data_IF_732216736741
#
_entry.id   IF_732216736741
#
_cell.length_a   1.000
_cell.length_b   1.000
_cell.length_c   1.000
_cell.angle_alpha   90.00
_cell.angle_beta   90.00
_cell.angle_gamma   90.00
#
_symmetry.space_group_name_H-M   'P 1'
#
loop_
_entity.id
_entity.type
_entity.pdbx_description
1 polymer ?
#
# COMPACT_ATOMS: atom_id res chain seq x y z
N UNK A 1 36.35 -45.38 1.27
CA UNK A 1 37.25 -44.68 2.21
C UNK A 1 36.46 -43.43 2.20
N UNK A 2 34.79 -43.54 2.50
CA UNK A 2 33.88 -44.79 3.04
C UNK A 2 32.82 -44.26 3.13
N UNK A 3 31.67 -44.98 2.96
CA UNK A 3 30.39 -45.01 2.93
C UNK A 3 29.80 -45.54 4.31
N UNK A 4 28.95 -44.54 4.45
CA UNK A 4 27.93 -44.48 5.48
C UNK A 4 26.75 -45.11 5.46
N UNK A 5 26.13 -46.32 5.92
CA UNK A 5 24.74 -47.10 5.14
C UNK A 5 24.04 -46.90 6.81
N UNK A 6 22.90 -46.24 6.33
CA UNK A 6 21.92 -46.40 7.52
C UNK A 6 20.72 -47.54 6.52
N UNK A 7 20.13 -47.72 7.38
CA UNK A 7 19.26 -49.54 7.36
C UNK A 7 17.46 -48.90 7.10
N UNK A 8 17.23 -49.57 6.35
CA UNK A 8 15.84 -49.22 6.66
C UNK A 8 15.14 -50.30 8.13
N UNK A 9 13.94 -49.81 8.11
CA UNK A 9 13.17 -50.99 9.06
C UNK A 9 12.02 -51.14 8.26
N UNK A 10 10.87 -52.58 8.34
CA UNK A 10 9.67 -52.87 8.36
C UNK A 10 9.54 -53.77 9.01
N UNK A 11 7.85 -53.45 9.34
CA UNK A 11 6.71 -54.64 10.05
C UNK A 11 5.25 -53.74 10.06
N UNK A 12 4.53 -53.98 9.45
CA UNK A 12 3.62 -55.37 9.66
C UNK A 12 3.02 -55.97 11.14
N UNK A 13 2.14 -55.73 11.68
CA UNK A 13 0.41 -55.94 10.53
C UNK A 13 -0.32 -56.18 11.33
N UNK A 14 -1.58 -55.79 11.27
CA UNK A 14 -3.13 -56.51 11.71
C UNK A 14 -3.49 -55.19 12.97
N UNK A 15 -4.83 -55.39 13.14
CA UNK A 15 -6.07 -56.04 12.91
C UNK A 15 -7.29 -55.51 12.87
N UNK A 16 -8.37 -56.15 12.45
CA UNK A 16 -9.37 -55.68 11.68
C UNK A 16 -10.81 -56.14 12.39
N UNK A 17 -11.68 -55.66 12.54
CA UNK A 17 -13.24 -55.54 13.19
C UNK A 17 -13.73 -56.06 14.16
N UNK A 18 -14.69 -56.02 15.12
CA UNK A 18 -16.01 -55.65 14.28
C UNK A 18 -16.87 -54.91 15.59
N UNK A 19 -18.09 -54.20 14.96
CA UNK A 19 -18.99 -53.65 15.59
C UNK A 19 -19.77 -53.68 17.05
N UNK A 20 -19.94 -52.71 17.58
CA UNK A 20 -21.11 -52.72 18.43
C UNK A 20 -21.44 -51.05 18.85
N UNK A 21 -22.14 -49.90 18.98
CA UNK A 21 -23.87 -50.45 18.66
C UNK A 21 -24.79 -49.17 17.86
N UNK A 22 -25.71 -49.03 17.28
CA UNK A 22 -26.52 -47.94 17.12
C UNK A 22 -27.69 -47.55 18.05
N UNK A 23 -27.83 -45.94 18.47
CA UNK A 23 -28.84 -45.53 19.19
C UNK A 23 -28.76 -43.84 19.39
N UNK A 24 -29.69 -43.92 18.05
CA UNK A 24 -30.61 -42.40 17.94
C UNK A 24 -30.05 -41.32 18.66
N UNK A 25 -28.56 -40.48 18.08
CA UNK A 25 -28.86 -39.48 17.98
C UNK A 25 -27.40 -39.69 16.87
N UNK A 26 -27.30 -38.73 15.31
CA UNK A 26 -26.31 -38.94 14.76
C UNK A 26 -24.90 -38.25 14.98
N UNK A 27 -24.10 -39.25 15.65
CA UNK A 27 -23.02 -38.86 16.58
C UNK A 27 -21.80 -38.22 14.91
N UNK A 28 -21.09 -37.12 14.86
CA UNK A 28 -20.65 -36.81 14.06
C UNK A 28 -19.46 -37.48 14.06
N UNK A 29 -19.17 -37.97 12.72
CA UNK A 29 -17.68 -38.70 12.34
C UNK A 29 -15.99 -37.60 13.22
N UNK A 30 -15.82 -38.87 14.32
CA UNK A 30 -14.99 -38.23 15.09
C UNK A 30 -14.17 -36.87 14.92
N UNK A 31 -13.97 -35.99 14.99
CA UNK A 31 -13.22 -34.63 14.46
C UNK A 31 -11.91 -34.99 15.37
N UNK A 32 -10.77 -35.16 14.99
CA UNK A 32 -9.49 -34.98 15.78
C UNK A 32 -9.19 -33.90 15.79
N UNK A 33 -10.01 -32.54 16.14
CA UNK A 33 -9.80 -31.45 17.10
C UNK A 33 -8.47 -31.79 17.84
N UNK A 34 -6.73 -31.04 17.77
CA UNK A 34 -6.05 -30.97 18.51
C UNK A 34 -6.17 -30.01 20.14
N UNK A 35 -7.35 -29.14 19.48
CA UNK A 35 -7.66 -28.71 20.80
C UNK A 35 -9.73 -27.59 20.33
N UNK A 36 -10.32 -27.41 21.37
CA UNK A 36 -11.46 -26.98 21.38
C UNK A 36 -11.74 -26.09 22.97
N UNK A 37 -12.28 -24.71 22.66
CA UNK A 37 -12.50 -23.74 23.51
C UNK A 37 -13.37 -22.84 23.17
N UNK A 38 -14.57 -23.15 24.60
CA UNK A 38 -15.53 -22.10 24.11
C UNK A 38 -16.44 -21.75 25.18
N UNK A 39 -16.55 -20.68 25.39
CA UNK A 39 -17.42 -19.64 26.62
C UNK A 39 -16.60 -20.21 28.02
N UNK A 40 -15.05 -20.44 27.73
CA UNK A 40 -14.31 -20.26 28.94
C UNK A 40 -13.64 -21.87 29.24
N UNK A 41 -14.79 -22.96 28.56
CA UNK A 41 -14.52 -24.06 29.10
C UNK A 41 -13.57 -24.52 27.88
N UNK A 42 -12.19 -25.44 28.16
CA UNK A 42 -11.44 -25.77 27.17
C UNK A 42 -10.98 -27.06 27.24
N UNK A 43 -10.37 -27.86 25.98
CA UNK A 43 -10.07 -29.19 26.50
C UNK A 43 -8.11 -29.33 25.81
N UNK A 44 -7.83 -28.17 26.43
CA UNK A 44 -6.05 -28.53 26.48
C UNK A 44 -5.91 -28.26 25.15
N UNK A 45 -4.98 -28.75 24.76
CA UNK A 45 -4.09 -28.10 23.80
C UNK A 45 -3.31 -27.02 22.88
N UNK A 46 -3.88 -25.81 24.08
CA UNK A 46 -3.27 -24.38 23.28
C UNK A 46 -4.24 -23.77 22.88
N UNK A 47 -6.06 -24.52 22.71
CA UNK A 47 -6.89 -23.45 22.59
C UNK A 47 -7.68 -22.61 24.01
N UNK A 48 -7.92 -21.21 23.81
CA UNK A 48 -8.11 -20.02 25.18
C UNK A 48 -9.14 -19.52 24.62
N UNK A 49 -10.29 -19.37 25.38
CA UNK A 49 -11.66 -18.85 25.03
C UNK A 49 -12.01 -18.15 26.55
N UNK A 50 -12.81 -16.90 26.30
CA UNK A 50 -14.20 -16.75 27.23
C UNK A 50 -15.10 -17.08 27.36
N UNK A 51 -15.75 -16.46 28.60
CA UNK A 51 -17.23 -17.00 28.66
C UNK A 51 -18.37 -16.11 26.95
N UNK A 52 -17.63 -15.34 26.28
CA UNK A 52 -18.45 -14.80 25.03
C UNK A 52 -17.89 -15.21 23.68
N UNK A 53 -16.73 -16.29 23.52
CA UNK A 53 -15.56 -16.48 22.60
C UNK A 53 -15.30 -17.93 22.56
N UNK A 54 -15.21 -18.56 21.01
CA UNK A 54 -14.94 -19.69 20.57
C UNK A 54 -13.52 -19.80 19.82
N UNK A 55 -12.77 -20.90 20.25
CA UNK A 55 -11.56 -21.02 19.95
C UNK A 55 -11.52 -22.24 19.75
N UNK A 56 -10.56 -22.82 18.49
CA UNK A 56 -11.20 -23.90 17.32
C UNK A 56 -9.41 -24.23 16.90
N UNK A 57 -8.98 -25.86 17.32
CA UNK A 57 -7.45 -25.76 16.50
C UNK A 57 -7.66 -27.18 16.57
N UNK A 58 -6.91 -27.61 15.04
CA UNK A 58 -6.75 -28.63 14.53
C UNK A 58 -5.63 -28.87 13.37
N UNK A 59 -4.56 -29.77 14.02
CA UNK A 59 -3.56 -30.24 13.40
C UNK A 59 -2.31 -30.17 14.72
N UNK A 60 -1.00 -30.52 14.15
CA UNK A 60 0.11 -30.42 15.35
C UNK A 60 0.10 -29.03 15.63
N UNK A 61 0.57 -29.11 16.93
CA UNK A 61 0.76 -27.44 17.28
C UNK A 61 -0.19 -26.35 17.20
N UNK A 62 -1.51 -27.02 16.67
CA UNK A 62 -2.31 -25.78 16.36
C UNK A 62 -2.32 -24.69 17.54
N UNK A 63 -2.64 -23.82 17.85
CA UNK A 63 -2.96 -22.49 18.50
C UNK A 63 -4.21 -21.58 18.16
N UNK A 64 -5.14 -21.14 18.67
CA UNK A 64 -6.24 -21.08 18.98
C UNK A 64 -6.55 -19.76 20.40
N UNK A 65 -7.06 -18.62 19.97
CA UNK A 65 -6.66 -17.70 21.33
C UNK A 65 -7.89 -16.44 21.23
N UNK A 66 -8.96 -16.62 21.84
CA UNK A 66 -9.97 -15.58 21.96
C UNK A 66 -10.13 -15.28 23.54
N UNK A 67 -9.05 -15.20 24.38
CA UNK A 67 -9.27 -14.87 25.86
C UNK A 67 -9.48 -13.59 26.10
N UNK A 68 -9.49 -12.81 25.39
CA UNK A 68 -10.20 -11.42 25.92
C UNK A 68 -10.79 -10.50 24.92
N UNK A 69 -11.52 -11.53 23.76
CA UNK A 69 -12.02 -10.86 22.79
C UNK A 69 -13.59 -11.09 23.38
N UNK A 70 -14.44 -10.13 23.16
CA UNK A 70 -16.16 -10.40 23.58
C UNK A 70 -16.61 -10.63 22.10
N UNK A 71 -17.59 -11.66 22.25
CA UNK A 71 -17.80 -12.03 21.25
C UNK A 71 -17.03 -12.44 19.59
N UNK A 72 -15.68 -12.66 20.07
CA UNK A 72 -15.03 -13.03 19.12
C UNK A 72 -14.42 -14.33 18.80
N UNK A 73 -14.03 -14.82 17.65
CA UNK A 73 -13.91 -16.31 17.36
C UNK A 73 -11.91 -16.00 16.71
N UNK A 74 -11.36 -17.41 17.47
CA UNK A 74 -10.03 -17.65 16.80
C UNK A 74 -10.32 -19.19 15.84
N UNK A 75 -9.72 -19.57 14.97
CA UNK A 75 -9.73 -20.62 14.18
C UNK A 75 -8.90 -21.22 13.58
N UNK A 76 -7.74 -22.14 13.93
CA UNK A 76 -6.87 -22.73 13.44
C UNK A 76 -6.61 -23.97 12.54
N UNK A 77 -6.53 -24.11 11.51
CA UNK A 77 -6.29 -25.76 10.65
C UNK A 77 -4.83 -25.41 9.99
N UNK A 78 -3.74 -26.52 10.56
CA UNK A 78 -2.80 -26.87 9.96
C UNK A 78 -1.50 -27.09 11.06
N UNK A 79 -0.55 -27.08 11.02
CA UNK A 79 1.00 -27.48 11.44
C UNK A 79 1.32 -26.40 11.78
N UNK A 80 1.40 -26.40 13.32
CA UNK A 80 2.14 -24.70 13.65
C UNK A 80 1.12 -23.19 12.99
N UNK A 81 -0.40 -23.48 13.13
CA UNK A 81 -1.11 -22.46 12.44
C UNK A 81 -1.86 -22.03 14.08
N UNK A 82 -1.38 -20.48 13.97
CA UNK A 82 -1.96 -20.00 14.90
C UNK A 82 -3.17 -18.63 14.44
N UNK A 83 -4.25 -18.76 15.38
CA UNK A 83 -4.96 -17.57 15.40
C UNK A 83 -5.30 -16.73 16.85
N UNK A 84 -5.29 -15.63 16.94
CA UNK A 84 -6.06 -15.01 18.06
C UNK A 84 -6.71 -13.55 17.53
N UNK A 85 -7.33 -13.52 19.24
CA UNK A 85 -8.05 -11.81 18.83
C UNK A 85 -8.08 -11.95 20.33
N UNK A 86 -7.03 -10.23 20.31
CA UNK A 86 -6.47 -9.67 21.48
C UNK A 86 -7.16 -8.27 22.13
N UNK A 87 -8.36 -8.29 23.05
CA UNK A 87 -8.78 -7.23 23.40
C UNK A 87 -10.06 -6.59 22.24
N UNK A 88 -10.64 -7.35 21.50
CA UNK A 88 -11.70 -7.37 20.09
C UNK A 88 -12.69 -7.61 20.49
N UNK A 89 -13.72 -7.01 19.56
CA UNK A 89 -15.32 -7.15 20.00
C UNK A 89 -15.33 -7.50 18.94
N UNK A 90 -16.52 -8.59 18.70
CA UNK A 90 -17.10 -9.00 17.44
C UNK A 90 -15.74 -9.14 16.23
N UNK A 91 -14.82 -9.61 15.99
CA UNK A 91 -14.02 -9.76 15.93
C UNK A 91 -13.26 -11.31 15.58
N UNK A 92 -12.64 -11.65 14.46
CA UNK A 92 -12.35 -13.06 13.79
C UNK A 92 -11.35 -13.39 13.25
N UNK A 93 -10.31 -14.17 13.88
CA UNK A 93 -8.88 -14.43 13.47
C UNK A 93 -9.24 -16.35 13.29
N UNK A 94 -8.52 -16.31 11.79
CA UNK A 94 -8.77 -17.31 10.74
C UNK A 94 -7.04 -17.84 10.01
N UNK A 95 -6.61 -18.90 10.61
CA UNK A 95 -5.41 -19.37 9.93
C UNK A 95 -5.62 -20.82 9.03
N UNK A 96 -5.05 -21.04 8.01
CA UNK A 96 -5.32 -22.19 7.57
C UNK A 96 -4.31 -22.79 6.74
N UNK A 97 -3.82 -23.80 6.84
CA UNK A 97 -2.06 -24.50 6.00
C UNK A 97 -1.10 -24.15 7.12
N UNK A 98 -0.03 -25.08 6.98
CA UNK A 98 0.99 -25.16 7.90
C UNK A 98 2.07 -24.09 8.24
N UNK A 99 2.28 -22.78 9.11
CA UNK A 99 2.77 -21.61 9.64
C UNK A 99 2.06 -20.75 9.34
N UNK A 100 0.65 -20.60 9.20
CA UNK A 100 -0.56 -19.80 9.19
C UNK A 100 -0.38 -18.75 10.44
N UNK A 101 -0.40 -17.89 10.15
CA UNK A 101 -0.66 -17.00 11.45
C UNK A 101 -2.10 -15.91 10.96
N UNK A 102 -3.14 -15.55 11.54
CA UNK A 102 -4.00 -14.74 11.85
C UNK A 102 -3.81 -14.19 13.19
N UNK A 103 -4.20 -12.66 13.79
CA UNK A 103 -4.33 -12.04 14.79
C UNK A 103 -5.01 -10.59 14.22
N UNK A 104 -6.20 -10.74 15.49
CA UNK A 104 -7.13 -9.38 15.80
C UNK A 104 -6.07 -9.32 16.70
N UNK A 105 -5.20 -8.25 16.55
CA UNK A 105 -4.99 -6.74 17.13
C UNK A 105 -6.29 -5.86 18.07
N UNK A 106 -6.53 -5.11 19.01
CA UNK A 106 -7.26 -4.55 19.58
C UNK A 106 -7.95 -4.26 18.32
N UNK A 107 -9.81 -4.77 18.62
CA UNK A 107 -10.38 -4.55 17.00
C UNK A 107 -11.69 -4.41 17.67
N UNK A 108 -12.71 -3.40 16.69
CA UNK A 108 -14.25 -4.01 16.59
C UNK A 108 -14.15 -4.74 15.04
N UNK A 109 -15.83 -5.42 15.39
CA UNK A 109 -16.08 -6.09 14.02
C UNK A 109 -14.66 -6.37 12.72
N UNK A 110 -13.80 -7.23 13.34
CA UNK A 110 -12.89 -7.47 12.14
C UNK A 110 -12.75 -8.46 11.91
N UNK A 111 -11.80 -8.76 10.90
CA UNK A 111 -11.48 -10.16 10.02
C UNK A 111 -9.79 -10.25 9.61
N UNK A 112 -9.47 -10.88 10.40
CA UNK A 112 -7.70 -11.90 9.72
C UNK A 112 -8.46 -13.17 9.39
N UNK A 113 -8.02 -13.29 8.03
CA UNK A 113 -8.04 -14.38 7.70
C UNK A 113 -6.55 -14.85 7.11
N UNK A 114 -6.10 -15.72 7.12
CA UNK A 114 -4.51 -16.78 6.17
C UNK A 114 -4.64 -17.79 5.94
N UNK A 115 -4.80 -18.09 4.62
CA UNK A 115 -4.13 -18.96 3.84
C UNK A 115 -2.65 -19.16 3.81
N UNK A 116 -1.82 -20.17 4.58
CA UNK A 116 -0.70 -20.16 4.67
C UNK A 116 0.32 -20.39 3.70
N UNK A 117 1.80 -19.99 3.99
CA UNK A 117 2.31 -19.26 5.24
C UNK A 117 1.91 -17.87 5.43
N UNK A 118 2.31 -17.46 6.91
CA UNK A 118 1.83 -16.18 7.46
C UNK A 118 2.07 -14.78 7.03
N UNK A 119 1.81 -13.84 7.27
CA UNK A 119 0.22 -13.73 8.27
C UNK A 119 -0.33 -12.51 8.37
N UNK A 120 -2.06 -12.20 8.81
CA UNK A 120 -2.85 -11.06 8.49
C UNK A 120 -3.05 -10.57 9.53
N UNK A 121 -3.38 -9.35 9.92
CA UNK A 121 -3.76 -8.38 10.97
C UNK A 121 -4.15 -7.10 10.32
N UNK A 122 -5.06 -6.29 11.17
CA UNK A 122 -6.41 -5.91 11.92
C UNK A 122 -6.84 -4.87 12.70
N UNK A 123 -6.05 -4.25 13.18
CA UNK A 123 -5.92 -3.02 14.52
C UNK A 123 -6.76 -1.83 14.10
N UNK A 124 -7.73 -2.24 15.19
CA UNK A 124 -8.70 -0.38 15.13
C UNK A 124 -10.21 -0.73 14.85
N UNK A 125 -10.87 -1.24 13.50
CA UNK A 125 -12.26 -1.44 13.97
C UNK A 125 -12.63 -1.85 12.03
N UNK A 126 -13.74 -2.33 11.70
CA UNK A 126 -13.88 -2.64 10.83
C UNK A 126 -13.24 -3.28 9.32
N UNK A 127 -12.11 -3.92 9.66
CA UNK A 127 -10.74 -3.91 9.21
C UNK A 127 -10.90 -5.64 8.32
N UNK A 128 -10.97 -5.70 7.26
CA UNK A 128 -10.65 -7.02 6.32
C UNK A 128 -9.24 -7.02 6.30
N UNK A 129 -8.97 -8.00 6.46
CA UNK A 129 -7.43 -8.41 5.90
C UNK A 129 -7.40 -10.20 5.95
N UNK A 130 -7.02 -10.24 4.49
CA UNK A 130 -6.85 -11.44 3.88
C UNK A 130 -6.08 -11.99 2.94
N UNK A 131 -5.23 -13.07 3.74
CA UNK A 131 -3.82 -13.50 3.31
C UNK A 131 -4.16 -14.51 2.38
N UNK A 132 -3.54 -15.20 1.31
CA UNK A 132 -3.96 -16.47 0.63
C UNK A 132 -2.35 -16.28 -0.13
N UNK A 133 -1.57 -18.03 0.10
CA UNK A 133 -0.03 -18.16 -0.38
C UNK A 133 -0.52 -19.95 -1.08
N UNK A 134 -0.41 -19.77 -2.57
CA UNK A 134 -0.48 -21.26 -3.18
C UNK A 134 0.49 -21.65 -3.65
N UNK A 135 1.80 -21.77 -2.69
CA UNK A 135 3.40 -21.87 -3.59
C UNK A 135 3.83 -20.51 -3.88
N UNK A 136 4.74 -20.68 -4.46
CA UNK A 136 6.15 -21.40 -4.41
C UNK A 136 7.92 -20.99 -3.95
N UNK A 137 7.88 -20.67 -2.58
CA UNK A 137 7.78 -21.57 -1.45
C UNK A 137 7.98 -20.17 -0.17
N UNK A 138 6.41 -19.39 0.24
CA UNK A 138 6.56 -19.03 1.65
C UNK A 138 7.91 -17.34 1.93
N UNK A 139 7.28 -16.18 2.84
CA UNK A 139 5.90 -15.84 3.55
C UNK A 139 4.56 -15.32 2.29
N UNK A 140 4.43 -15.00 2.75
CA UNK A 140 3.89 -13.24 3.10
C UNK A 140 2.69 -13.07 3.37
N UNK A 141 2.07 -11.59 3.93
CA UNK A 141 1.90 -11.37 4.87
C UNK A 141 0.71 -9.85 4.23
N UNK A 142 0.06 -9.15 5.28
CA UNK A 142 -0.81 -7.91 5.56
C UNK A 142 -1.50 -7.67 4.74
N UNK A 143 -2.58 -6.63 4.80
CA UNK A 143 -3.17 -6.02 6.89
C UNK A 143 -2.94 -4.98 6.84
N UNK A 144 -3.34 -4.42 8.12
CA UNK A 144 -4.50 -3.12 8.47
C UNK A 144 -4.54 -2.89 9.40
N UNK A 145 -4.32 -1.15 9.39
CA UNK A 145 -4.60 -0.38 10.89
C UNK A 145 -5.16 0.73 10.97
N UNK A 146 -6.29 0.77 11.69
CA UNK A 146 -7.17 2.14 11.29
C UNK A 146 -8.59 1.30 11.64
N UNK A 147 -9.88 2.22 10.32
CA UNK A 147 -11.16 1.94 9.89
C UNK A 147 -11.42 1.77 9.18
N UNK A 148 -12.14 0.51 8.42
CA UNK A 148 -12.98 -0.13 7.70
C UNK A 148 -12.26 -0.13 6.58
N UNK A 149 -10.77 -0.40 6.11
CA UNK A 149 -9.75 -1.20 5.76
C UNK A 149 -9.59 -2.26 4.90
N UNK A 150 -9.97 -2.42 4.07
CA UNK A 150 -10.02 -3.77 3.01
C UNK A 150 -8.36 -4.22 2.30
N UNK A 151 -7.77 -5.41 3.46
CA UNK A 151 -6.53 -5.73 2.33
C UNK A 151 -6.48 -7.41 1.82
N UNK A 152 -6.53 -7.39 0.24
CA UNK A 152 -6.49 -8.62 -0.11
C UNK A 152 -5.43 -9.12 -1.18
N UNK A 153 -4.39 -10.09 -0.08
CA UNK A 153 -3.45 -10.22 -0.99
C UNK A 153 -3.42 -11.89 -1.32
N UNK A 154 -3.16 -11.83 -2.65
CA UNK A 154 -2.96 -13.77 -3.25
C UNK A 154 -1.45 -13.20 -3.71
N UNK A 155 -0.55 -14.35 -2.95
CA UNK A 155 0.95 -14.75 -3.07
C UNK A 155 1.95 -13.92 -2.75
N UNK A 156 3.09 -13.91 -3.05
CA UNK A 156 3.51 -13.49 -1.75
C UNK A 156 4.42 -12.18 -2.00
N UNK A 157 4.49 -11.29 -0.79
CA UNK A 157 4.64 -10.11 -0.66
C UNK A 157 4.32 -9.15 0.81
N UNK A 158 4.37 -7.84 0.75
CA UNK A 158 3.83 -7.58 1.83
C UNK A 158 2.88 -5.87 1.27
N UNK A 159 1.52 -6.77 2.45
CA UNK A 159 0.66 -5.54 1.98
C UNK A 159 0.31 -4.53 3.63
N UNK A 160 -0.12 -3.43 3.48
CA UNK A 160 -0.05 -2.22 4.88
C UNK A 160 -0.72 -1.21 4.78
N UNK A 161 -2.30 -1.02 4.91
CA UNK A 161 -3.24 -0.44 5.03
C UNK A 161 -3.45 0.21 6.18
N UNK A 162 -3.04 1.78 6.62
CA UNK A 162 -2.82 2.67 7.69
C UNK A 162 -3.74 3.99 7.31
N UNK A 163 -4.52 3.88 8.26
CA UNK A 163 -5.89 5.06 8.19
C UNK A 163 -7.50 4.56 8.08
N UNK A 164 -8.05 5.15 7.27
CA UNK A 164 -9.72 5.22 6.80
C UNK A 164 -9.92 4.42 5.57
N UNK A 165 -10.90 3.93 5.70
CA UNK A 165 -11.58 3.19 4.33
C UNK A 165 -10.64 2.68 2.85
N UNK A 166 -9.22 2.24 3.08
CA UNK A 166 -8.20 2.44 2.24
C UNK A 166 -8.39 0.78 1.88
N UNK A 167 -8.60 0.11 0.35
CA UNK A 167 -8.60 -0.75 -0.49
C UNK A 167 -7.46 -1.17 -0.67
N UNK A 168 -6.91 -1.78 -0.88
CA UNK A 168 -5.92 -2.71 -1.45
C UNK A 168 -5.92 -4.31 -1.75
N UNK A 169 -5.41 -4.76 -3.06
CA UNK A 169 -5.59 -5.81 -3.72
C UNK A 169 -4.31 -5.99 -4.49
N UNK A 170 -3.57 -7.13 -3.83
CA UNK A 170 -2.69 -7.58 -4.51
C UNK A 170 -2.90 -9.09 -5.26
N UNK A 171 -2.34 -9.01 -6.80
CA UNK A 171 -2.00 -11.43 -6.60
C UNK A 171 -0.64 -11.18 -7.76
N UNK A 172 0.00 -12.06 -6.99
CA UNK A 172 1.27 -11.98 -7.11
C UNK A 172 1.12 -13.60 -8.16
N UNK A 173 1.46 -13.34 -9.68
CA UNK A 173 1.50 -14.48 -10.79
C UNK A 173 2.43 -14.89 -11.26
N UNK A 174 3.25 -16.17 -10.88
CA UNK A 174 4.35 -16.66 -11.96
C UNK A 174 5.76 -15.78 -11.43
N UNK A 175 5.42 -15.05 -10.44
CA UNK A 175 7.03 -14.21 -10.69
C UNK A 175 7.73 -14.60 -9.59
N UNK A 176 9.04 -14.80 -9.45
CA UNK A 176 9.40 -14.49 -8.23
C UNK A 176 9.95 -13.33 -7.05
N UNK A 177 9.28 -12.01 -7.83
CA UNK A 177 9.80 -11.13 -7.80
C UNK A 177 9.05 -11.10 -6.15
N UNK A 178 9.48 -10.11 -4.87
CA UNK A 178 8.65 -9.75 -3.87
C UNK A 178 7.55 -8.53 -4.71
N UNK A 179 6.57 -8.58 -3.94
CA UNK A 179 5.26 -7.52 -4.16
C UNK A 179 5.34 -6.74 -3.04
N UNK A 180 5.60 -5.11 -2.91
CA UNK A 180 5.22 -4.14 -1.99
C UNK A 180 3.78 -3.50 -2.20
N UNK A 181 2.77 -3.42 -1.22
CA UNK A 181 1.43 -2.86 -1.91
C UNK A 181 0.77 -2.02 -0.96
N UNK A 182 1.32 -0.78 -0.52
CA UNK A 182 0.91 0.10 0.80
C UNK A 182 -0.53 0.78 0.88
N UNK A 183 -1.39 1.61 1.36
CA UNK A 183 -2.60 2.63 1.38
C UNK A 183 -2.53 3.33 2.79
N UNK A 184 -2.20 4.50 2.29
CA UNK A 184 -1.80 5.49 3.63
C UNK A 184 -3.17 6.21 3.98
N UNK A 185 -3.59 6.36 4.82
CA UNK A 185 -4.54 7.90 4.76
C UNK A 185 -5.78 7.58 4.76
N UNK A 186 -7.00 8.42 3.90
CA UNK A 186 -7.83 7.94 3.60
C UNK A 186 -8.67 7.98 2.01
N UNK A 187 -9.66 6.78 2.31
CA UNK A 187 -10.31 6.25 1.16
C UNK A 187 -9.38 5.81 -0.15
N UNK A 188 -7.73 5.54 0.08
CA UNK A 188 -7.28 5.20 -1.00
C UNK A 188 -7.28 3.71 -1.41
N UNK A 189 -7.46 3.90 -2.70
CA UNK A 189 -7.24 2.49 -3.05
C UNK A 189 -5.57 1.48 -4.19
N UNK A 190 -5.67 0.69 -4.18
CA UNK A 190 -4.29 0.32 -4.42
C UNK A 190 -4.65 -1.26 -4.91
N UNK A 191 -4.04 -1.46 -6.27
CA UNK A 191 -3.94 -2.52 -6.84
C UNK A 191 -2.38 -3.22 -7.39
N UNK A 192 -1.73 -3.93 -7.57
CA UNK A 192 -0.84 -4.96 -7.35
C UNK A 192 -1.00 -5.84 -8.27
N UNK A 193 -1.07 -6.55 -9.73
CA UNK A 193 -1.57 -7.71 -10.04
C UNK A 193 0.00 -7.86 -11.52
N UNK A 194 -0.16 -9.19 -11.05
CA UNK A 194 1.21 -9.37 -12.37
C UNK A 194 2.11 -10.20 -11.54
N UNK A 195 3.56 -10.35 -12.00
CA UNK A 195 4.98 -11.14 -11.31
C UNK A 195 5.45 -10.30 -10.42
N UNK A 196 5.59 -8.78 -10.36
CA UNK A 196 6.22 -8.41 -9.24
C UNK A 196 6.18 -6.74 -8.73
N UNK A 197 6.58 -6.46 -8.28
CA UNK A 197 7.01 -4.44 -8.02
C UNK A 197 6.09 -4.31 -7.01
N UNK A 198 5.98 -2.75 -6.99
CA UNK A 198 5.58 -1.66 -5.73
C UNK A 198 4.22 -0.93 -6.21
N UNK A 199 3.22 -0.87 -5.10
CA UNK A 199 2.41 -0.20 -5.57
C UNK A 199 1.61 0.79 -4.48
N UNK A 200 1.56 1.79 -4.18
CA UNK A 200 1.86 2.77 -3.10
C UNK A 200 0.70 3.82 -3.40
N UNK A 201 -0.09 4.00 -2.08
CA UNK A 201 -0.76 5.64 -2.10
C UNK A 201 -0.52 6.27 -0.66
N UNK A 202 -0.93 7.62 -0.37
CA UNK A 202 -0.81 8.16 0.42
C UNK A 202 -1.89 9.43 0.69
N UNK A 203 -2.31 9.73 1.04
CA UNK A 203 -3.49 11.00 1.39
C UNK A 203 -4.39 10.58 1.24
N UNK A 204 -5.88 11.35 0.33
CA UNK A 204 -7.46 11.26 0.43
C UNK A 204 -7.49 10.63 -1.07
N UNK A 205 -8.27 9.72 -1.26
CA UNK A 205 -8.99 9.62 -2.17
C UNK A 205 -8.35 9.33 -3.69
N UNK A 206 -7.15 8.79 -3.23
CA UNK A 206 -5.36 8.72 -4.41
C UNK A 206 -6.09 7.19 -4.47
N UNK A 207 -5.32 6.75 -5.53
CA UNK A 207 -4.88 5.47 -6.41
C UNK A 207 -3.94 5.35 -7.00
N UNK A 208 -3.44 3.96 -6.75
CA UNK A 208 -2.32 3.69 -7.49
C UNK A 208 -2.41 2.17 -7.83
N UNK A 209 -2.44 1.80 -9.60
CA UNK A 209 -2.83 0.87 -10.18
C UNK A 209 -1.17 0.31 -10.69
N UNK A 210 -0.90 -1.00 -10.68
CA UNK A 210 -0.18 -1.32 -11.20
C UNK A 210 -0.36 -2.80 -11.64
N UNK A 211 -0.65 -2.90 -13.32
CA UNK A 211 -1.13 -4.22 -13.65
C UNK A 211 -0.62 -4.79 -14.50
N UNK A 212 -0.02 -6.21 -14.61
CA UNK A 212 0.81 -6.92 -15.41
C UNK A 212 2.70 -6.34 -15.78
N UNK A 213 3.04 -6.39 -14.63
CA UNK A 213 4.64 -5.42 -14.96
C UNK A 213 5.11 -5.26 -13.52
N UNK A 214 6.88 -5.88 -13.90
CA UNK A 214 7.47 -5.60 -12.45
C UNK A 214 7.70 -4.28 -12.37
N UNK A 215 7.02 -2.83 -12.01
CA UNK A 215 7.08 -1.63 -12.04
C UNK A 215 6.96 -1.13 -10.37
N UNK A 216 6.92 0.45 -10.11
CA UNK A 216 7.19 0.94 -9.17
C UNK A 216 5.81 2.05 -9.62
N UNK A 217 4.53 2.45 -8.67
CA UNK A 217 3.84 3.00 -8.94
C UNK A 217 3.20 3.63 -7.30
N UNK A 218 3.34 5.17 -7.57
CA UNK A 218 3.04 5.89 -6.69
C UNK A 218 1.93 6.89 -6.82
N UNK A 219 1.16 7.37 -5.90
CA UNK A 219 0.63 8.23 -5.82
C UNK A 219 0.13 9.34 -4.11
N UNK A 220 1.10 10.68 -4.40
CA UNK A 220 0.67 11.33 -3.08
C UNK A 220 -0.72 12.46 -3.15
N UNK A 221 -1.55 13.00 -2.41
CA UNK A 221 -2.37 13.78 -2.20
C UNK A 221 -3.17 13.86 -2.08
N UNK A 222 -4.45 14.13 -2.67
CA UNK A 222 -5.81 14.25 -2.73
C UNK A 222 -6.29 13.97 -4.15
N UNK A 223 -6.57 13.31 -4.57
CA UNK A 223 -7.27 12.75 -5.86
C UNK A 223 -6.43 12.35 -6.48
N UNK A 224 -5.38 11.67 -6.47
CA UNK A 224 -4.29 11.29 -6.98
C UNK A 224 -4.01 10.41 -7.54
N UNK A 225 -3.76 9.96 -8.87
CA UNK A 225 -3.63 8.12 -9.83
C UNK A 225 -2.83 8.45 -10.00
N UNK A 226 -2.24 7.07 -9.72
CA UNK A 226 -0.83 6.87 -10.59
C UNK A 226 -1.43 5.19 -10.96
N UNK A 227 -0.90 5.17 -12.53
CA UNK A 227 -1.29 3.59 -13.74
C UNK A 227 0.05 3.10 -14.16
N UNK A 228 0.36 1.83 -13.94
CA UNK A 228 0.71 1.43 -15.07
C UNK A 228 0.42 0.30 -15.31
N UNK A 229 0.00 0.17 -16.64
CA UNK A 229 -0.78 -1.22 -17.56
C UNK A 229 0.11 -1.78 -18.42
N UNK A 230 0.51 -3.10 -18.00
CA UNK A 230 1.54 -3.77 -18.76
C UNK A 230 2.82 -3.26 -19.11
N UNK A 231 3.99 -3.35 -18.69
CA UNK A 231 5.43 -3.34 -19.01
C UNK A 231 6.22 -3.31 -17.51
N UNK A 232 7.35 -3.05 -17.83
CA UNK A 232 8.62 -3.51 -16.67
C UNK A 232 9.70 -2.43 -16.77
N UNK A 233 9.86 -2.64 -15.23
CA UNK A 233 11.05 -1.42 -14.88
C UNK A 233 10.58 0.17 -14.98
N UNK A 234 9.35 0.28 -15.22
CA UNK A 234 8.83 1.89 -15.06
C UNK A 234 8.74 2.41 -13.67
N UNK A 235 9.30 3.83 -13.63
CA UNK A 235 8.37 4.60 -12.18
C UNK A 235 7.44 5.40 -12.68
N UNK A 236 5.76 5.36 -12.10
CA UNK A 236 4.97 6.16 -12.56
C UNK A 236 4.35 6.71 -11.30
N UNK A 237 4.41 8.19 -11.29
CA UNK A 237 4.37 8.90 -9.60
C UNK A 237 3.07 10.38 -10.27
N UNK A 238 2.13 9.72 -9.46
CA UNK A 238 1.58 11.05 -9.07
C UNK A 238 1.91 11.89 -7.93
N UNK A 239 2.81 12.51 -7.84
CA UNK A 239 3.54 13.10 -6.77
C UNK A 239 4.31 14.04 -6.76
N UNK A 240 3.66 15.29 -5.30
CA UNK A 240 4.18 16.22 -4.97
C UNK A 240 4.49 16.55 -3.14
N UNK A 241 4.35 17.79 -3.25
CA UNK A 241 5.19 18.11 -1.31
C UNK A 241 3.21 17.79 -1.09
N UNK A 242 3.54 16.52 0.07
CA UNK A 242 2.01 16.37 1.31
C UNK A 242 1.97 17.59 1.90
N UNK A 243 0.70 18.26 1.83
CA UNK A 243 -0.60 17.22 1.42
C UNK A 243 -1.35 17.90 -0.08
N UNK A 244 -0.26 19.12 -0.66
CA UNK A 244 -0.55 20.04 -1.52
C UNK A 244 -0.94 20.00 -3.38
N UNK A 245 -0.62 18.16 -2.95
CA UNK A 245 -0.74 17.61 -4.77
C UNK A 245 -2.42 17.26 -4.83
N UNK A 246 -2.57 17.71 -6.10
CA UNK A 246 -4.25 17.76 -5.76
C UNK A 246 -4.53 17.00 -7.46
N UNK A 247 -5.79 16.44 -7.54
CA UNK A 247 -6.21 15.88 -9.34
C UNK A 247 -5.23 15.79 -9.73
N UNK A 248 -4.23 14.80 -9.82
CA UNK A 248 -2.80 14.35 -10.14
C UNK A 248 -2.98 13.32 -11.23
N UNK A 249 -2.62 13.14 -12.44
CA UNK A 249 -2.86 11.99 -13.31
C UNK A 249 -1.49 11.39 -13.56
N UNK A 250 -1.02 10.13 -13.30
CA UNK A 250 0.34 10.02 -14.30
C UNK A 250 -0.09 8.37 -14.92
N UNK A 251 0.18 8.29 -15.86
CA UNK A 251 0.18 6.90 -16.44
C UNK A 251 1.51 6.33 -17.63
N UNK A 252 1.62 5.18 -17.34
CA UNK A 252 1.96 4.27 -18.37
C UNK A 252 1.43 2.99 -18.75
N UNK A 253 0.85 3.07 -20.53
CA UNK A 253 0.70 1.77 -20.99
C UNK A 253 1.33 1.26 -21.81
N UNK A 254 1.44 0.03 -22.04
CA UNK A 254 2.17 -1.21 -22.77
C UNK A 254 3.70 -0.59 -23.31
N UNK A 255 4.46 0.21 -22.24
CA UNK A 255 5.84 0.79 -22.13
C UNK A 255 6.72 0.71 -20.79
N UNK A 256 8.41 0.17 -21.32
CA UNK A 256 9.08 -0.66 -20.50
C UNK A 256 9.98 0.65 -19.76
N UNK A 257 10.79 1.14 -19.19
CA UNK A 257 11.70 1.69 -18.48
C UNK A 257 11.42 3.01 -18.31
N UNK A 258 10.00 3.74 -18.34
CA UNK A 258 9.49 4.99 -18.60
C UNK A 258 9.32 5.39 -17.20
N UNK A 259 9.79 6.54 -17.09
CA UNK A 259 9.52 7.19 -15.77
C UNK A 259 8.60 8.77 -15.94
N UNK A 260 7.20 8.08 -15.46
CA UNK A 260 6.50 9.01 -15.59
C UNK A 260 5.97 9.77 -14.36
N UNK A 261 6.01 11.10 -14.53
CA UNK A 261 5.99 12.00 -12.76
C UNK A 261 5.09 12.77 -13.57
N UNK A 262 3.72 13.08 -13.04
CA UNK A 262 2.88 13.84 -12.39
C UNK A 262 3.05 14.72 -11.80
N UNK A 263 3.36 15.99 -11.57
CA UNK A 263 3.95 16.76 -10.41
C UNK A 263 2.83 18.13 -9.62
N UNK A 264 3.45 19.12 -9.53
CA UNK A 264 3.17 20.12 -8.35
C UNK A 264 1.57 21.02 -8.98
N UNK A 265 0.58 20.40 -9.07
CA UNK A 265 -0.26 21.44 -9.12
C UNK A 265 -2.15 20.91 -9.55
N UNK A 266 -2.93 21.46 -9.46
CA UNK A 266 -3.97 20.65 -9.71
C UNK A 266 -4.07 20.78 -11.56
N UNK A 267 -4.79 19.38 -11.67
CA UNK A 267 -5.05 18.90 -13.24
C UNK A 267 -3.06 19.15 -13.91
N UNK A 268 -2.80 18.54 -12.82
CA UNK A 268 -1.01 17.73 -13.85
C UNK A 268 -1.29 16.46 -14.29
N UNK A 269 -1.15 16.52 -15.52
CA UNK A 269 -1.26 15.36 -16.23
C UNK A 269 0.16 14.74 -17.08
N UNK A 270 0.83 13.44 -16.60
CA UNK A 270 1.84 12.85 -17.36
C UNK A 270 1.24 11.52 -18.17
N UNK A 271 1.55 11.37 -19.37
CA UNK A 271 1.44 9.77 -19.95
C UNK A 271 2.60 9.32 -20.64
N UNK A 272 2.70 8.03 -20.65
CA UNK A 272 3.31 7.21 -22.02
C UNK A 272 2.52 5.71 -22.37
N UNK A 273 2.29 6.07 -23.55
CA UNK A 273 1.69 5.14 -24.17
C UNK A 273 2.42 4.06 -25.33
N UNK A 274 3.22 2.88 -25.52
CA UNK A 274 3.79 1.95 -25.82
C UNK A 274 5.54 3.05 -26.00
N UNK A 275 5.69 3.50 -25.24
CA UNK A 275 7.29 4.17 -25.44
C UNK A 275 8.13 3.19 -24.46
N UNK A 276 9.62 3.44 -24.73
CA UNK A 276 10.81 2.59 -23.95
C UNK A 276 11.61 3.85 -23.18
N UNK A 277 12.33 3.95 -22.41
CA UNK A 277 13.41 4.31 -21.77
C UNK A 277 12.74 6.07 -21.54
N UNK A 278 11.28 6.02 -22.08
CA UNK A 278 11.01 8.03 -22.14
C UNK A 278 11.13 9.04 -20.76
N UNK A 279 11.31 9.67 -20.59
CA UNK A 279 10.81 10.68 -18.96
C UNK A 279 10.15 11.70 -19.14
N UNK A 280 8.91 11.37 -19.08
CA UNK A 280 8.16 12.30 -19.02
C UNK A 280 7.69 12.78 -17.59
N UNK A 281 7.82 13.86 -17.47
CA UNK A 281 8.34 14.93 -15.99
C UNK A 281 6.72 16.46 -16.55
N UNK A 282 5.64 16.18 -15.88
CA UNK A 282 4.52 17.98 -15.57
C UNK A 282 4.53 17.88 -14.36
N UNK A 283 5.53 18.98 -13.60
CA UNK A 283 5.28 19.58 -12.77
C UNK A 283 4.64 20.92 -12.07
N UNK A 284 3.36 21.17 -13.09
CA UNK A 284 2.54 22.26 -13.26
C UNK A 284 1.20 21.68 -14.10
N UNK A 285 0.51 22.72 -13.55
CA UNK A 285 -1.55 22.30 -14.29
C UNK A 285 -1.29 21.88 -15.68
N UNK A 286 -1.77 21.31 -16.41
CA UNK A 286 -1.59 20.51 -18.13
C UNK A 286 -1.23 19.39 -18.24
N UNK A 287 -0.98 19.31 -19.41
CA UNK A 287 -0.76 17.74 -19.44
C UNK A 287 0.45 17.33 -20.36
N UNK A 288 0.96 16.38 -20.25
CA UNK A 288 2.14 15.78 -21.32
C UNK A 288 2.25 14.57 -21.08
N UNK A 289 1.90 14.09 -22.43
CA UNK A 289 1.53 12.58 -22.80
C UNK A 289 2.33 12.19 -24.45
N UNK A 290 3.15 11.49 -24.33
CA UNK A 290 3.92 10.98 -25.37
C UNK A 290 3.20 9.47 -25.33
N UNK A 291 4.00 9.42 -27.29
CA UNK A 291 3.44 8.02 -27.81
C UNK A 291 1.84 8.08 -28.42
N UNK A 292 0.94 9.10 -28.44
CA UNK A 292 0.38 9.34 -28.90
C UNK A 292 0.72 10.13 -30.56
N UNK A 293 1.30 9.04 -31.38
CA UNK A 293 1.84 9.29 -32.86
C UNK A 293 -0.01 9.20 -33.43
N UNK A 294 -0.72 10.05 -33.01
CA UNK A 294 -2.14 10.13 -33.69
C UNK A 294 -1.77 10.42 -35.43
N UNK A 295 -2.34 9.66 -36.44
CA UNK A 295 -2.01 9.99 -37.46
C UNK A 295 -3.78 10.87 -37.92
N UNK A 296 -4.00 11.77 -36.99
CA UNK A 296 -5.52 12.14 -37.56
C UNK A 296 -5.95 13.01 -36.33
N UNK A 297 -5.13 13.28 -35.18
CA UNK A 297 -5.90 14.31 -34.20
C UNK A 297 -4.80 15.49 -34.32
N UNK A 298 -5.14 16.57 -35.07
CA UNK A 298 -4.62 18.04 -35.22
C UNK A 298 -5.11 19.01 -33.99
N UNK A 299 -4.43 19.32 -33.19
CA UNK A 299 -4.97 20.01 -31.84
C UNK A 299 -5.16 21.25 -33.16
N UNK A 300 -6.90 21.67 -31.81
CA UNK A 300 -7.57 22.49 -32.77
C UNK A 300 -6.58 24.11 -32.08
N UNK A 301 -5.61 24.51 -32.21
CA UNK A 301 -4.94 25.22 -31.91
C UNK A 301 -5.96 27.19 -31.97
N UNK A 302 -6.76 27.29 -31.36
CA UNK A 302 -7.88 28.59 -31.32
C UNK A 302 -6.93 29.72 -32.41
N UNK A 303 -6.96 29.60 -33.26
CA UNK A 303 -6.59 30.70 -34.40
C UNK A 303 -7.17 31.82 -34.11
N UNK A 304 -5.61 32.66 -33.20
CA UNK A 304 -5.41 33.96 -32.55
C UNK A 304 -5.93 35.39 -33.76
N UNK A 305 -6.97 35.54 -33.75
CA UNK A 305 -7.47 36.17 -34.89
C UNK A 305 -6.46 37.51 -35.55
N UNK A 306 -5.76 37.20 -36.25
CA UNK A 306 -4.74 38.24 -36.65
C UNK A 306 -5.23 39.39 -36.57
N UNK A 307 -4.79 40.57 -35.77
CA UNK A 307 -5.28 41.99 -35.66
C UNK A 307 -5.44 42.53 -37.57
N UNK A 308 -6.01 43.09 -37.99
CA UNK A 308 -6.06 43.85 -39.11
C UNK A 308 -4.74 44.83 -39.43
N UNK A 309 -4.28 44.59 -40.24
CA UNK A 309 -3.06 45.58 -40.89
C UNK A 309 -3.39 46.81 -40.76
N UNK A 310 -2.92 47.26 -40.19
CA UNK A 310 -3.34 49.04 -40.76
C UNK A 310 -2.66 49.85 -41.82
N UNK A 311 -2.95 49.87 -42.76
CA UNK A 311 -2.40 50.60 -44.00
C UNK A 311 -2.00 52.17 -43.86
N UNK A 312 -1.06 52.81 -43.86
CA UNK A 312 -0.44 54.05 -44.47
C UNK A 312 -1.55 54.39 -46.03
N UNK A 313 -1.52 55.61 -46.34
CA UNK A 313 -1.34 56.95 -45.70
C UNK A 313 -1.56 58.06 -47.03
N UNK A 314 -2.52 59.21 -46.77
CA UNK A 314 -2.24 60.55 -47.15
C UNK A 314 -2.04 61.73 -46.72
N UNK A 315 -2.21 62.67 -47.36
CA UNK A 315 -1.65 64.15 -47.04
C UNK A 315 -3.03 64.87 -47.59
N UNK A 316 -3.50 65.74 -47.32
CA UNK A 316 -2.50 67.17 -46.91
C UNK A 316 -4.04 68.48 -46.57
N UNK A 317 -3.19 69.68 -45.66
CA UNK A 317 -3.14 70.62 -45.67
C UNK A 317 -4.66 71.77 -45.07
N UNK A 318 -4.97 72.05 -43.90
CA UNK A 318 -5.48 73.15 -43.39
C UNK A 318 -6.89 73.95 -43.96
N UNK A 319 -7.15 74.36 -42.93
CA UNK A 319 -8.10 75.68 -42.50
C UNK A 319 -8.25 75.77 -41.37
N UNK A 320 -9.13 77.24 -41.22
CA UNK A 320 -9.01 77.73 -39.53
C UNK A 320 -10.53 77.55 -38.83
N UNK A 321 -10.75 77.59 -37.71
CA UNK A 321 -11.29 78.51 -36.63
C UNK A 321 -11.62 78.05 -35.33
N UNK A 322 -10.86 78.81 -34.29
CA UNK A 322 -12.01 79.31 -33.27
C UNK A 322 -12.85 78.04 -32.46
N UNK A 323 -12.29 77.72 -31.26
CA UNK A 323 -13.14 78.33 -30.13
C UNK A 323 -12.23 77.49 -28.50
N UNK A 324 -11.68 78.59 -27.62
CA UNK A 324 -12.24 78.62 -26.38
C UNK A 324 -12.32 77.32 -25.76
N UNK A 325 -11.43 76.75 -24.51
CA UNK A 325 -11.79 76.11 -23.21
C UNK A 325 -10.67 75.45 -22.56
N UNK A 326 -10.06 76.09 -21.16
CA UNK A 326 -10.28 75.64 -19.81
C UNK A 326 -10.03 73.93 -20.07
N UNK A 327 -8.99 73.92 -18.95
CA UNK A 327 -8.41 74.11 -18.22
C UNK A 327 -7.29 72.52 -17.77
N UNK A 328 -5.96 73.61 -17.02
CA UNK A 328 -4.79 73.14 -16.05
C UNK A 328 -4.55 72.22 -16.08
N UNK A 329 -2.66 72.08 -16.15
CA UNK A 329 -1.72 71.51 -15.99
C UNK A 329 -1.29 71.19 -14.59
N UNK A 330 -0.66 70.06 -14.59
CA UNK A 330 0.82 69.85 -13.35
C UNK A 330 1.31 67.89 -14.50
N UNK A 331 2.55 68.19 -14.98
CA UNK A 331 3.54 68.85 -14.18
C UNK A 331 4.46 67.11 -13.85
N UNK A 332 4.92 66.98 -14.59
CA UNK A 332 6.31 65.72 -13.99
C UNK A 332 6.70 65.91 -12.79
N UNK A 333 7.65 64.56 -12.14
CA UNK A 333 9.07 64.20 -11.88
C UNK A 333 9.03 63.32 -11.44
N UNK A 334 10.25 62.76 -11.50
CA UNK A 334 11.31 61.28 -11.18
C UNK A 334 11.48 61.63 -9.95
N UNK A 335 11.48 60.42 -9.24
CA UNK A 335 12.65 60.07 -7.91
C UNK A 335 12.76 58.70 -8.15
N UNK A 336 14.35 59.27 -8.68
CA UNK A 336 15.68 57.46 -8.25
C UNK A 336 15.23 57.67 -6.76
N UNK A 337 15.39 56.24 -6.32
CA UNK A 337 15.93 56.16 -4.74
C UNK A 337 17.16 55.01 -4.96
N UNK A 338 18.35 55.83 -4.78
CA UNK A 338 19.32 54.98 -4.20
C UNK A 338 19.24 54.69 -2.70
N UNK A 339 19.35 53.45 -2.07
CA UNK A 339 19.73 53.46 -1.15
C UNK A 339 20.55 52.08 -0.15
N UNK A 340 21.58 51.85 0.20
CA UNK A 340 22.60 51.08 0.74
C UNK A 340 22.43 49.68 1.50
N UNK A 341 23.08 48.87 1.48
CA UNK A 341 23.20 47.60 2.21
C UNK A 341 23.11 48.14 3.57
N UNK A 342 22.51 47.13 4.35
CA UNK A 342 23.06 46.58 6.00
C UNK A 342 23.43 44.88 6.25
N UNK A 343 24.20 44.53 7.04
CA UNK A 343 24.10 43.14 7.29
C UNK A 343 23.98 42.47 8.33
N UNK A 344 23.79 41.34 8.44
CA UNK A 344 23.67 40.31 10.42
C UNK A 344 24.31 39.16 10.14
N UNK A 345 24.83 38.70 10.78
CA UNK A 345 25.25 37.30 11.10
C UNK A 345 25.49 36.99 12.26
N UNK A 346 25.66 35.25 11.89
CA UNK A 346 25.81 34.25 13.18
C UNK A 346 24.17 34.12 13.32
N UNK A 347 24.05 32.70 13.89
CA UNK A 347 24.67 31.40 14.49
C UNK A 347 24.78 30.54 13.64
N UNK A 348 25.44 29.44 13.81
CA UNK A 348 25.78 28.67 14.99
C UNK A 348 25.64 28.02 15.57
N UNK A 349 25.12 26.68 15.74
CA UNK A 349 24.79 25.36 16.66
C UNK A 349 25.79 24.36 16.28
N UNK A 350 26.27 23.98 17.06
CA UNK A 350 27.33 22.49 16.88
C UNK A 350 26.77 21.78 18.22
N UNK A 351 26.64 20.91 18.38
CA UNK A 351 26.42 19.85 19.08
C UNK A 351 26.78 18.58 18.60
N UNK A 352 27.79 18.17 18.28
CA UNK A 352 28.18 16.64 19.87
C UNK A 352 28.06 15.28 18.68
N UNK A 353 29.07 14.69 18.41
CA UNK A 353 28.80 13.23 18.33
C UNK A 353 29.50 13.25 19.86
N UNK A 354 29.02 12.40 20.72
CA UNK A 354 29.68 11.53 22.20
C UNK A 354 29.88 10.46 21.82
N UNK A 355 31.33 10.23 21.08
CA UNK A 355 31.97 8.90 21.26
C UNK A 355 32.29 8.51 22.65
N UNK A 356 31.63 7.42 23.57
CA UNK A 356 31.70 6.53 24.43
C UNK A 356 32.64 5.53 24.23
N UNK A 357 33.38 5.25 24.82
CA UNK A 357 34.76 3.97 24.88
C UNK A 357 34.93 3.32 26.43
N UNK A 358 35.39 1.95 26.09
CA UNK A 358 35.83 1.83 27.19
C UNK A 358 34.78 0.59 28.31
N UNK A 359 34.81 -0.56 28.44
CA UNK A 359 34.33 -1.69 29.09
C UNK A 359 34.57 -2.93 29.41
N UNK A 360 36.42 -3.07 29.99
CA UNK A 360 36.84 -4.30 29.77
C UNK A 360 35.92 -4.77 31.28
N UNK A 361 35.42 -6.04 31.05
CA UNK A 361 34.90 -6.36 32.50
C UNK A 361 35.70 -8.22 32.66
N UNK A 362 36.84 -8.63 32.96
CA UNK A 362 37.06 -9.91 33.62
C UNK A 362 36.83 -9.91 34.48
N UNK A 363 35.93 -11.32 35.04
CA UNK A 363 35.68 -11.47 36.08
C UNK A 363 35.75 -12.96 36.54
N UNK A 364 37.40 -13.69 37.08
CA UNK A 364 37.08 -14.93 37.53
C UNK A 364 36.77 -15.05 38.75
N UNK A 365 35.83 -15.84 38.61
CA UNK A 365 35.76 -16.74 39.99
C UNK A 365 35.52 -18.40 40.25
N UNK A 366 36.06 -18.67 41.58
CA UNK A 366 36.91 -19.86 41.07
C UNK A 366 36.86 -20.66 42.43
N UNK A 367 36.04 -22.19 43.22
CA UNK A 367 36.13 -22.62 44.27
C UNK A 367 34.86 -21.90 44.76
N UNK A 368 33.83 -23.25 45.50
CA UNK A 368 34.23 -24.41 46.07
C UNK A 368 33.95 -25.58 44.95
#
# INVERSE_FOLDING_TARGET
>A
MDQVRAKSGVLLGALVSSALVVGTLGEAPAANASCISAFGIGNGGGCTSNLTSIAIGIGDGATADAGTGLFGGAISFGANAASATTFSILSFAVAVGDGARASALPSLLSLAWQSGPGSAATAGAFNLAIGVLTGTTGTQSTGTAGVGNIALQSGPGIMNNIGSLNLTLASATGGNGTKTTNAGGFGNAVLNLGEAGTAWTQGFLSVATNILGASTVTAQGILSVAVNFVGNGNVVSAQGPFPNTTLSLAFNMFGDNNTVTAGWGPFAVAGAIAQQLETIVKSTPGNNIRGLTSAGAASVASSKKAAPAASGAETTTAASSIARGTTTAATSRSISRKRTSTSSTSSISKTKADSSAGGKGTSKRSRQ
#
